data_IF_269709612591
#
_entry.id   IF_269709612591
#
_cell.length_a   1.000
_cell.length_b   1.000
_cell.length_c   1.000
_cell.angle_alpha   90.00
_cell.angle_beta   90.00
_cell.angle_gamma   90.00
#
_symmetry.space_group_name_H-M   'P 1'
#
loop_
_entity.id
_entity.type
_entity.pdbx_description
1 polymer ?
#
# COMPACT_ATOMS: atom_id res chain seq x y z
N UNK A 1 -9.61 10.73 18.75
CA UNK A 1 -10.05 10.42 17.98
C UNK A 1 -10.32 8.86 18.23
N UNK A 2 -11.68 8.28 17.58
CA UNK A 2 -11.41 7.01 18.04
C UNK A 2 -10.99 6.34 16.45
N UNK A 3 -11.10 5.32 15.94
CA UNK A 3 -10.65 4.35 14.65
C UNK A 3 -12.07 3.39 14.49
N UNK A 4 -12.77 3.79 13.65
CA UNK A 4 -13.91 3.17 12.85
C UNK A 4 -13.60 2.24 11.32
N UNK A 5 -14.43 1.01 11.31
CA UNK A 5 -14.16 1.09 9.60
C UNK A 5 -15.05 1.80 8.62
N UNK A 6 -13.83 1.80 7.68
CA UNK A 6 -14.32 2.68 6.29
C UNK A 6 -14.79 1.49 5.35
N UNK A 7 -13.74 1.16 4.59
CA UNK A 7 -13.41 0.55 2.95
C UNK A 7 -13.97 -0.34 4.00
N UNK A 8 -13.61 -1.35 4.73
CA UNK A 8 -13.68 -2.16 5.36
C UNK A 8 -15.72 -2.45 5.68
N UNK A 9 -15.44 -3.77 6.05
CA UNK A 9 -16.89 -4.05 6.93
C UNK A 9 -16.72 -4.01 8.52
N UNK A 10 -16.04 -4.37 8.68
CA UNK A 10 -15.17 -4.38 10.42
C UNK A 10 -13.86 -3.98 10.33
N UNK A 11 -13.23 -3.72 11.83
CA UNK A 11 -12.26 -3.88 12.22
C UNK A 11 -11.36 -5.43 12.33
N UNK A 12 -10.61 -5.59 11.75
CA UNK A 12 -10.06 -6.96 11.89
C UNK A 12 -9.02 -7.39 13.03
N UNK A 13 -9.15 -8.56 13.73
CA UNK A 13 -7.52 -8.70 14.76
C UNK A 13 -7.52 -9.69 13.79
N UNK A 14 -5.77 -8.90 14.17
CA UNK A 14 -4.96 -10.16 12.88
C UNK A 14 -4.44 -11.85 13.69
N UNK A 15 -4.94 -12.61 12.88
CA UNK A 15 -4.25 -13.60 13.12
C UNK A 15 -3.12 -14.36 13.55
N UNK A 16 -2.33 -14.28 14.74
CA UNK A 16 -1.16 -14.85 14.63
C UNK A 16 -0.70 -15.90 14.29
N UNK A 17 0.68 -16.40 13.32
CA UNK A 17 0.81 -17.55 12.61
C UNK A 17 1.98 -17.98 13.49
N UNK A 18 2.30 -19.43 13.02
CA UNK A 18 3.37 -20.16 14.00
C UNK A 18 4.60 -19.62 13.84
N UNK A 19 4.94 -19.02 12.99
CA UNK A 19 6.15 -18.03 12.83
C UNK A 19 6.50 -16.81 13.25
N UNK A 20 5.17 -16.32 13.96
CA UNK A 20 5.52 -14.85 14.74
C UNK A 20 4.64 -14.06 13.61
N UNK A 21 4.26 -14.51 12.33
CA UNK A 21 3.95 -13.47 11.84
C UNK A 21 2.53 -13.24 11.51
N UNK A 22 1.68 -12.28 11.37
CA UNK A 22 -0.05 -11.74 11.73
C UNK A 22 0.02 -11.24 10.40
N UNK A 23 -1.71 -12.67 10.09
CA UNK A 23 -2.18 -12.11 8.83
C UNK A 23 -3.59 -11.37 9.34
N UNK A 24 -3.76 -10.68 8.43
CA UNK A 24 -5.09 -9.78 8.68
C UNK A 24 -5.84 -10.13 7.40
N UNK A 25 -7.17 -10.12 7.22
CA UNK A 25 -8.21 -10.40 6.11
C UNK A 25 -9.51 -9.58 5.89
N UNK A 26 -9.38 -8.45 5.53
CA UNK A 26 -10.16 -7.55 5.11
C UNK A 26 -11.56 -7.80 4.23
N UNK A 27 -12.86 -7.67 4.51
CA UNK A 27 -13.61 -7.27 3.26
C UNK A 27 -14.10 -6.32 3.53
N UNK A 28 -14.33 -5.74 2.10
CA UNK A 28 -14.86 -4.36 1.58
C UNK A 28 -16.14 -4.52 1.68
N UNK A 29 -16.60 -3.07 2.50
CA UNK A 29 -18.22 -3.17 2.38
C UNK A 29 -18.49 -3.13 0.99
N UNK A 30 -19.89 -3.10 1.05
CA UNK A 30 -20.98 -3.50 -0.27
C UNK A 30 -21.16 -2.00 -1.18
N UNK A 31 -20.95 -1.63 -2.00
CA UNK A 31 -21.32 -0.50 -3.22
C UNK A 31 -20.27 0.38 -3.31
N UNK A 32 -19.06 0.16 -2.59
CA UNK A 32 -17.87 1.36 -2.54
C UNK A 32 -17.55 1.45 -4.14
N UNK A 33 -17.30 2.90 -4.11
CA UNK A 33 -17.57 3.51 -5.74
C UNK A 33 -16.45 4.75 -5.25
N UNK A 34 -15.50 4.75 -6.94
CA UNK A 34 -14.87 5.89 -6.86
C UNK A 34 -16.06 6.95 -7.69
N UNK A 35 -14.99 8.13 -7.77
CA UNK A 35 -16.14 9.44 -7.91
C UNK A 35 -16.61 9.46 -8.95
N UNK A 36 -15.65 8.17 -10.60
CA UNK A 36 -16.62 8.22 -11.58
C UNK A 36 -17.53 7.23 -12.08
N UNK A 37 -18.37 6.85 -10.49
CA UNK A 37 -19.06 5.68 -10.29
C UNK A 37 -18.50 4.08 -10.70
N UNK A 38 -17.36 3.69 -11.29
CA UNK A 38 -16.57 2.61 -11.35
C UNK A 38 -16.80 2.13 -9.82
N UNK A 39 -16.60 0.58 -9.30
CA UNK A 39 -16.43 -0.50 -8.64
C UNK A 39 -14.95 -0.10 -7.94
N UNK A 40 -14.80 0.21 -6.33
CA UNK A 40 -13.77 0.27 -6.05
C UNK A 40 -13.36 -1.45 -5.29
N UNK A 41 -11.79 -2.13 -5.53
CA UNK A 41 -12.03 -3.29 -5.65
C UNK A 41 -11.10 -3.69 -4.48
N UNK A 42 -10.65 -4.71 -4.01
CA UNK A 42 -9.54 -5.10 -2.81
C UNK A 42 -8.44 -4.92 -4.03
N UNK A 43 -8.39 -5.27 -5.34
CA UNK A 43 -6.88 -5.10 -5.95
C UNK A 43 -6.64 -3.57 -6.03
N UNK A 44 -7.42 -2.54 -6.00
CA UNK A 44 -7.05 -1.26 -5.61
C UNK A 44 -5.87 -1.08 -4.64
N UNK A 45 -6.48 -1.29 -3.70
CA UNK A 45 -5.54 -1.73 -2.38
C UNK A 45 -4.57 -2.27 -2.25
N UNK A 46 -4.25 -3.48 -3.08
CA UNK A 46 -2.83 -4.37 -3.19
C UNK A 46 -1.89 -3.78 -4.39
N UNK A 47 -2.97 -2.99 -5.48
CA UNK A 47 -1.99 -2.28 -6.53
C UNK A 47 -1.29 -0.78 -5.87
N UNK A 48 -2.36 -0.09 -5.33
CA UNK A 48 -1.88 1.25 -4.11
C UNK A 48 -0.61 1.33 -3.40
N UNK A 49 -0.66 -0.11 -2.18
CA UNK A 49 0.37 -0.74 -1.33
C UNK A 49 1.26 -1.28 -2.17
N UNK A 50 1.49 -2.06 -3.13
CA UNK A 50 2.62 -2.59 -3.61
C UNK A 50 3.18 -1.13 -4.56
N UNK A 51 2.22 -0.57 -5.37
CA UNK A 51 3.22 0.98 -5.81
C UNK A 51 3.80 1.85 -5.02
N UNK A 52 3.13 2.74 -3.28
CA UNK A 52 3.74 3.33 -2.66
C UNK A 52 5.21 2.77 -2.07
N UNK A 53 5.04 1.29 -1.65
CA UNK A 53 5.86 0.72 -1.11
C UNK A 53 7.30 0.55 -2.31
N UNK A 54 7.05 0.16 -3.36
CA UNK A 54 8.09 0.53 -4.44
C UNK A 54 9.41 1.11 -4.43
N UNK A 55 10.53 0.64 -4.68
CA UNK A 55 11.37 2.03 -4.74
C UNK A 55 11.32 2.62 -5.71
N UNK A 56 10.97 1.85 -6.93
CA UNK A 56 10.89 2.87 -7.68
C UNK A 56 9.97 4.09 -8.11
N UNK A 57 9.30 3.99 -7.16
CA UNK A 57 8.10 5.09 -7.04
C UNK A 57 8.91 6.32 -6.27
N UNK A 58 9.38 5.81 -5.70
CA UNK A 58 9.97 6.87 -4.63
C UNK A 58 9.33 8.10 -3.98
N UNK A 59 8.36 6.92 -3.16
CA UNK A 59 7.26 7.63 -2.06
C UNK A 59 8.42 7.85 -0.93
N UNK A 60 7.82 9.13 -0.50
CA UNK A 60 8.48 9.87 0.54
C UNK A 60 8.15 8.92 1.92
N UNK A 61 6.81 8.14 2.05
CA UNK A 61 6.15 7.64 3.12
C UNK A 61 6.00 5.69 2.60
N UNK A 62 6.98 5.38 1.61
CA UNK A 62 7.25 3.99 1.00
C UNK A 62 7.80 3.16 2.63
N UNK A 63 8.23 4.07 3.47
CA UNK A 63 8.44 3.56 4.63
C UNK A 63 8.02 2.89 5.74
N UNK A 64 6.61 3.19 5.29
CA UNK A 64 5.61 3.14 6.50
C UNK A 64 5.05 1.50 5.90
N UNK A 65 4.91 1.13 5.09
CA UNK A 65 5.24 -0.68 4.43
C UNK A 65 6.23 -1.61 5.14
N UNK A 66 6.97 -1.30 6.16
CA UNK A 66 7.81 -1.78 6.37
C UNK A 66 7.62 -3.03 7.44
N UNK A 67 6.24 -2.40 7.98
CA UNK A 67 5.77 -3.43 8.80
C UNK A 67 5.33 -4.92 8.03
N UNK A 68 4.74 -4.96 6.78
CA UNK A 68 4.47 -6.21 5.65
C UNK A 68 6.03 -6.91 5.56
N UNK A 69 5.33 -7.99 5.82
CA UNK A 69 6.73 -8.99 4.96
C UNK A 69 6.39 -9.08 3.85
N UNK A 70 7.76 -9.41 3.17
CA UNK A 70 8.83 -9.02 2.07
C UNK A 70 9.17 -7.62 1.42
N UNK A 71 8.53 -6.73 2.50
CA UNK A 71 9.22 -4.78 2.38
C UNK A 71 10.58 -4.93 2.03
N UNK A 72 11.08 -5.77 3.51
CA UNK A 72 12.66 -5.68 3.05
C UNK A 72 13.29 -6.25 2.26
N UNK A 73 13.08 -7.43 1.82
CA UNK A 73 13.70 -8.30 0.57
C UNK A 73 13.30 -7.17 -0.49
N UNK A 74 12.40 -6.32 -0.93
CA UNK A 74 12.24 -5.23 -1.74
C UNK A 74 12.85 -4.11 -1.52
N UNK A 75 13.47 -3.97 -0.85
CA UNK A 75 14.36 -2.54 -0.26
C UNK A 75 15.89 -2.89 -0.47
N UNK A 76 15.81 -4.05 -0.17
CA UNK A 76 17.44 -5.03 0.09
C UNK A 76 18.30 -3.86 -0.61
N UNK A 77 19.42 -3.14 0.08
CA UNK A 77 20.30 -2.56 -1.16
C UNK A 77 21.69 -3.08 -1.08
N UNK A 78 22.49 -3.12 -1.70
CA UNK A 78 23.89 -3.38 -1.67
C UNK A 78 25.12 -2.46 -2.48
N UNK A 79 26.00 -2.17 -1.84
CA UNK A 79 27.32 -1.56 -2.83
C UNK A 79 27.48 -2.22 -4.04
N UNK A 80 27.39 -1.01 -5.19
CA UNK A 80 28.01 -1.46 -6.35
C UNK A 80 29.43 -1.85 -6.78
N UNK A 81 30.08 -1.35 -5.85
CA UNK A 81 31.51 -0.93 -5.96
C UNK A 81 31.52 0.03 -6.42
N UNK A 82 30.99 1.06 -7.13
CA UNK A 82 31.03 2.19 -7.83
C UNK A 82 31.16 3.30 -6.45
N UNK A 83 31.21 4.64 -6.66
CA UNK A 83 31.25 5.98 -6.02
C UNK A 83 30.75 7.11 -6.85
N UNK A 84 30.20 7.72 -6.32
CA UNK A 84 29.25 8.85 -6.61
C UNK A 84 30.34 9.61 -7.01
N UNK A 85 30.26 11.11 -7.53
CA UNK A 85 31.11 12.32 -7.79
C UNK A 85 31.56 12.95 -6.03
N UNK A 86 30.98 12.77 -5.36
CA UNK A 86 31.35 12.81 -4.10
C UNK A 86 31.73 12.08 -3.23
N UNK A 87 32.18 10.72 -3.73
CA UNK A 87 32.83 9.66 -3.50
C UNK A 87 32.31 8.77 -2.29
N UNK A 88 31.01 8.94 -2.48
CA UNK A 88 29.94 7.71 -1.24
C UNK A 88 29.65 6.70 -2.40
N UNK A 89 29.87 5.53 -1.64
CA UNK A 89 29.40 4.38 -2.45
C UNK A 89 27.80 4.08 -3.18
N UNK A 90 27.80 3.91 -4.19
CA UNK A 90 26.80 3.78 -5.01
C UNK A 90 26.00 2.43 -4.47
N UNK A 91 24.89 2.66 -3.98
CA UNK A 91 24.06 1.11 -4.07
C UNK A 91 23.17 1.18 -4.89
N UNK A 92 22.80 -0.15 -5.12
CA UNK A 92 21.60 -0.23 -5.89
C UNK A 92 20.60 -1.85 -5.20
N UNK A 93 19.65 -1.57 -5.51
CA UNK A 93 17.97 -2.67 -4.59
C UNK A 93 18.85 -4.23 -5.34
N UNK A 94 18.35 -4.71 -4.35
CA UNK A 94 18.76 -6.43 -4.77
C UNK A 94 17.74 -7.07 -5.17
N UNK A 95 16.75 -6.81 -5.29
CA UNK A 95 15.55 -7.28 -5.33
C UNK A 95 13.92 -6.51 -5.34
N UNK A 96 14.18 -5.29 -6.23
CA UNK A 96 13.04 -4.35 -6.02
C UNK A 96 12.18 -5.05 -6.55
N UNK A 97 11.24 -6.11 -6.14
CA UNK A 97 10.14 -7.00 -6.61
C UNK A 97 8.67 -6.72 -6.21
N UNK A 98 7.78 -5.53 -6.65
CA UNK A 98 6.37 -5.35 -5.91
C UNK A 98 5.51 -6.11 -5.42
N UNK A 99 5.99 -7.52 -5.98
CA UNK A 99 5.27 -8.84 -5.70
C UNK A 99 5.39 -9.76 -4.35
N UNK A 100 6.44 -9.04 -3.83
CA UNK A 100 7.57 -9.86 -2.67
C UNK A 100 6.54 -8.65 -1.22
N UNK A 101 5.78 -7.77 -1.50
CA UNK A 101 5.10 -7.38 -0.45
C UNK A 101 4.12 -8.03 0.15
N UNK A 102 3.56 -8.58 1.37
CA UNK A 102 2.47 -9.66 1.38
C UNK A 102 0.96 -8.92 1.58
N UNK A 103 1.09 -8.51 0.33
CA UNK A 103 -0.33 -7.92 0.40
C UNK A 103 -0.98 -8.11 -0.73
N UNK A 104 -2.15 -9.07 -0.71
CA UNK A 104 -2.90 -9.66 -1.67
C UNK A 104 -4.31 -9.60 -1.55
N UNK A 105 -5.03 -9.14 -2.95
CA UNK A 105 -6.59 -9.02 -3.25
C UNK A 105 -7.02 -10.48 -3.66
N UNK A 106 -7.72 -11.56 -2.64
CA UNK A 106 -8.08 -12.37 -2.46
C UNK A 106 -9.05 -12.89 -3.78
N UNK A 107 -9.84 -11.90 -3.67
CA UNK A 107 -10.94 -11.93 -4.69
C UNK A 107 -11.61 -9.98 -4.63
N UNK A 108 -12.21 -9.78 -5.47
CA UNK A 108 -12.87 -7.51 -5.63
C UNK A 108 -13.04 -7.47 -4.22
N UNK A 109 -13.28 -8.33 -2.77
CA UNK A 109 -13.63 -7.74 -2.10
C UNK A 109 -13.03 -8.48 -0.67
N UNK A 110 -11.83 -9.39 -0.96
CA UNK A 110 -11.33 -9.57 -0.17
C UNK A 110 -9.75 -9.23 0.28
N UNK A 111 -8.98 -8.70 0.55
CA UNK A 111 -7.60 -8.54 0.78
C UNK A 111 -7.29 -9.09 2.31
N UNK A 112 -5.86 -9.76 1.50
CA UNK A 112 -5.63 -10.16 2.98
C UNK A 112 -3.57 -9.67 2.69
N UNK A 113 -3.30 -9.40 4.15
CA UNK A 113 -2.06 -8.65 4.36
C UNK A 113 -1.57 -9.19 5.64
N UNK A 114 -0.17 -9.98 5.40
CA UNK A 114 0.87 -10.36 6.21
C UNK A 114 1.53 -9.54 7.09
N UNK A 115 1.66 -9.31 8.31
CA UNK A 115 2.55 -8.25 9.18
C UNK A 115 4.11 -9.17 9.06
N UNK A 116 5.31 -8.91 9.53
CA UNK A 116 6.30 -9.14 10.54
C UNK A 116 6.56 -9.75 11.49
N UNK A 117 5.37 -9.05 11.91
CA UNK A 117 4.97 -9.54 13.88
C UNK A 117 3.32 -8.68 14.03
N UNK A 118 2.94 -8.52 15.24
CA UNK A 118 1.75 -8.06 15.63
C UNK A 118 2.61 -6.32 15.85
N UNK A 119 1.67 -5.74 15.15
CA UNK A 119 1.72 -4.21 15.21
C UNK A 119 0.27 -3.62 15.79
N UNK A 120 0.79 -3.17 16.79
CA UNK A 120 -0.06 -2.58 18.30
C UNK A 120 -0.79 -1.61 17.46
N UNK A 121 -0.28 -0.39 16.51
CA UNK A 121 -0.77 0.73 15.91
C UNK A 121 -1.51 -0.22 14.38
N UNK A 122 -1.45 -1.45 14.27
CA UNK A 122 -2.17 -1.16 12.92
C UNK A 122 -3.15 -0.60 12.58
N UNK A 123 -4.37 -0.41 13.07
CA UNK A 123 -5.45 0.21 12.50
C UNK A 123 -4.81 1.75 12.07
N UNK A 124 -4.15 2.54 12.81
CA UNK A 124 -3.55 3.71 12.41
C UNK A 124 -3.01 3.98 11.31
N UNK A 125 -2.27 3.05 10.73
CA UNK A 125 -1.48 2.68 9.31
C UNK A 125 -3.08 2.83 8.43
N UNK A 126 -3.20 1.81 8.93
CA UNK A 126 -4.36 1.70 7.63
C UNK A 126 -5.89 2.89 7.75
N UNK A 127 -5.56 3.90 8.40
CA UNK A 127 -6.14 4.93 8.57
C UNK A 127 -5.30 6.15 7.92
N UNK A 128 -4.26 5.63 7.63
CA UNK A 128 -3.23 6.82 7.16
C UNK A 128 -3.59 7.09 5.89
N UNK A 129 -2.97 8.17 5.13
CA UNK A 129 -2.93 8.87 3.36
C UNK A 129 -2.10 7.58 2.49
N UNK A 130 -1.20 7.08 2.94
CA UNK A 130 -0.20 6.20 2.16
C UNK A 130 -0.87 4.72 1.48
N UNK A 131 -1.82 4.54 3.24
CA UNK A 131 -2.64 3.12 3.30
C UNK A 131 -4.14 3.36 2.21
N UNK A 132 -4.59 4.53 1.92
CA UNK A 132 -5.97 4.60 0.61
C UNK A 132 -5.40 3.88 -0.62
N UNK A 133 -6.33 3.50 -1.16
CA UNK A 133 -6.50 2.81 -2.25
C UNK A 133 -6.44 4.05 -3.50
N UNK A 134 -5.97 4.20 -4.46
CA UNK A 134 -5.64 4.27 -6.27
C UNK A 134 -5.60 3.56 -6.84
N UNK A 135 -6.71 4.30 -8.40
CA UNK A 135 -6.90 3.51 -9.02
C UNK A 135 -5.79 3.33 -10.40
N UNK A 136 -5.10 2.21 -11.03
CA UNK A 136 -3.92 1.85 -11.36
C UNK A 136 -4.08 2.65 -13.11
N UNK A 137 -5.25 2.52 -13.64
CA UNK A 137 -5.71 3.37 -14.73
C UNK A 137 -5.22 4.50 -14.61
N UNK A 138 -5.72 5.22 -13.45
CA UNK A 138 -5.56 6.98 -13.38
C UNK A 138 -4.06 7.14 -12.91
N UNK A 139 -3.15 6.44 -12.39
CA UNK A 139 -2.17 6.47 -11.62
C UNK A 139 -1.25 6.48 -13.05
N UNK A 140 -1.34 6.39 -14.04
CA UNK A 140 -0.70 6.15 -15.17
C UNK A 140 -0.89 7.39 -16.19
N UNK A 141 -1.38 8.78 -15.70
CA UNK A 141 -1.31 9.66 -16.33
C UNK A 141 -0.58 10.85 -15.27
N UNK A 142 0.57 11.09 -16.08
CA UNK A 142 2.03 12.24 -14.68
C UNK A 142 1.09 13.37 -13.80
N UNK A 143 0.09 13.81 -14.50
CA UNK A 143 -1.10 14.97 -13.58
C UNK A 143 -2.18 14.24 -12.69
N UNK A 144 -2.05 13.12 -12.73
CA UNK A 144 -2.94 12.48 -12.22
C UNK A 144 -3.78 12.81 -10.56
N UNK A 145 -2.73 13.63 -10.13
CA UNK A 145 -2.56 14.22 -8.74
C UNK A 145 -2.14 15.27 -8.34
N UNK A 146 -1.93 16.36 -9.88
CA UNK A 146 -1.83 17.76 -9.64
C UNK A 146 -3.17 18.46 -10.29
N UNK A 147 -3.53 17.80 -11.42
CA UNK A 147 -4.42 18.36 -11.45
C UNK A 147 -5.97 17.85 -11.63
N UNK A 148 -7.13 18.79 -10.50
CA UNK A 148 -8.19 18.34 -9.89
C UNK A 148 -9.14 17.53 -11.21
N UNK A 149 -9.41 17.96 -12.48
CA UNK A 149 -10.01 17.38 -13.37
C UNK A 149 -9.37 15.81 -13.66
N UNK A 150 -8.83 15.57 -13.66
CA UNK A 150 -7.87 13.88 -13.41
C UNK A 150 -7.79 12.93 -12.07
N UNK A 151 -8.27 13.71 -11.04
CA UNK A 151 -8.08 13.03 -9.83
C UNK A 151 -9.36 12.21 -9.87
N UNK A 152 -9.16 10.79 -9.38
CA UNK A 152 -10.13 10.26 -8.76
C UNK A 152 -10.18 9.66 -7.44
N UNK A 153 -10.93 10.08 -6.92
CA UNK A 153 -11.15 9.63 -5.37
C UNK A 153 -12.39 8.98 -5.29
N UNK A 154 -12.12 8.31 -3.69
CA UNK A 154 -13.49 7.31 -3.35
C UNK A 154 -14.06 7.92 -1.54
N UNK A 155 -13.62 9.34 -1.48
CA UNK A 155 -13.70 9.48 -0.22
C UNK A 155 -15.40 10.56 -0.07
N UNK A 156 -15.72 10.96 0.84
CA UNK A 156 -16.86 12.14 0.42
C UNK A 156 -17.55 12.61 0.12
N UNK A 157 -15.97 13.16 -0.90
CA UNK A 157 -16.70 14.77 -1.50
C UNK A 157 -14.86 14.09 -2.86
N UNK A 158 -15.34 15.48 -3.78
CA UNK A 158 -14.98 14.88 -4.95
C UNK A 158 -13.35 16.21 -5.16
N UNK A 159 -12.86 16.76 -5.53
CA UNK A 159 -11.77 17.65 -5.64
C UNK A 159 -12.54 18.53 -7.06
N UNK A 160 -12.60 20.13 -6.97
CA UNK A 160 -13.21 20.69 -7.81
C UNK A 160 -12.61 21.94 -8.33
#
# INVERSE_FOLDING_TARGET
FEIAPDCAEELVEGKENEDGTVTYTYTLRDGLKWSDGQPVTAGDFEFSWKRAADPATASDYGYMFDQIAGYDKMTEEKETGEKDEEGNPVMEYVNPDPELLAVKAIDDRTLEVTTKQKVSYWDELMAFPTYMPVRKDIVSNEGWATDPSTYIGNGPYVMT
#
